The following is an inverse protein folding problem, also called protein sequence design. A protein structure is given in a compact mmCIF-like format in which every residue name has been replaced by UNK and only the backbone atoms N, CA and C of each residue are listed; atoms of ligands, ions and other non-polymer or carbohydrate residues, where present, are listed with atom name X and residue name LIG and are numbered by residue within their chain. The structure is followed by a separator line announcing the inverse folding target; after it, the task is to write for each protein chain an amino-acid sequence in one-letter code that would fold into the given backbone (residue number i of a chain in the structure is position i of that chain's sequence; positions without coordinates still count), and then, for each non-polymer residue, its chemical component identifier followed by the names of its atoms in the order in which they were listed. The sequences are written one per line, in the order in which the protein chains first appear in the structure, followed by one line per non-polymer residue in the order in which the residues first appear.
data_IF_030226009274
#
_entry.id   IF_030226009274
#
_cell.length_a   1.000
_cell.length_b   1.000
_cell.length_c   1.000
_cell.angle_alpha   90.00
_cell.angle_beta   90.00
_cell.angle_gamma   90.00
#
_symmetry.space_group_name_H-M   'P 1'
#
loop_
_entity.id
_entity.type
_entity.pdbx_description
1 polymer ?
#
# COMPACT_ATOMS: atom_id res chain seq x y z
N UNK A 1 7.84 6.74 7.62
CA UNK A 1 6.31 7.46 7.21
C UNK A 1 5.58 6.36 6.10
N UNK A 2 5.91 5.35 5.28
CA UNK A 2 5.37 4.55 4.50
C UNK A 2 4.71 3.75 6.08
N UNK A 3 5.40 3.35 7.16
CA UNK A 3 5.04 2.27 8.32
C UNK A 3 3.54 3.00 8.70
N UNK A 4 3.61 4.45 9.00
CA UNK A 4 2.22 5.13 9.18
C UNK A 4 0.92 5.02 8.11
N UNK A 5 1.05 4.36 7.04
CA UNK A 5 -0.19 4.37 5.73
C UNK A 5 -0.75 3.11 5.99
N UNK A 6 0.39 2.33 5.98
CA UNK A 6 0.15 0.51 5.62
C UNK A 6 -0.86 0.24 7.23
N UNK A 7 -0.19 0.62 8.22
CA UNK A 7 -1.07 0.76 9.46
C UNK A 7 -2.31 1.20 9.32
N UNK A 8 -2.92 1.99 8.58
CA UNK A 8 -4.14 2.28 8.42
C UNK A 8 -5.18 2.05 8.13
N UNK A 9 -5.42 0.72 7.63
CA UNK A 9 -6.33 -0.05 7.93
C UNK A 9 -7.32 0.14 9.18
N UNK A 10 -6.48 0.01 10.06
CA UNK A 10 -6.87 0.00 11.54
C UNK A 10 -6.94 1.11 12.10
N UNK A 11 -6.65 1.55 11.43
CA UNK A 11 -6.09 3.46 12.01
C UNK A 11 -6.91 4.68 10.86
N UNK A 12 -7.71 4.20 10.28
CA UNK A 12 -8.50 5.56 9.30
C UNK A 12 -8.80 6.40 10.24
N UNK A 13 -8.12 7.57 9.69
CA UNK A 13 -9.06 8.88 10.67
C UNK A 13 -10.26 9.46 9.90
N UNK A 14 -10.36 9.00 8.64
CA UNK A 14 -11.99 9.76 7.56
C UNK A 14 -12.52 8.27 7.21
N UNK A 15 -13.14 7.56 7.29
CA UNK A 15 -14.04 6.88 7.59
C UNK A 15 -15.30 7.43 6.24
N UNK A 16 -14.60 7.72 5.22
CA UNK A 16 -16.20 8.13 4.35
C UNK A 16 -16.76 7.06 3.05
N UNK A 17 -17.89 7.02 3.82
CA UNK A 17 -18.93 6.32 2.99
C UNK A 17 -19.36 7.10 1.63
N UNK A 18 -19.37 8.37 1.48
CA UNK A 18 -19.26 9.20 0.38
C UNK A 18 -19.15 9.50 -0.79
N UNK A 19 -19.24 8.53 -1.70
CA UNK A 19 -18.54 8.53 -2.94
C UNK A 19 -18.69 9.74 -3.65
N UNK A 20 -19.39 10.90 -3.53
CA UNK A 20 -19.73 11.96 -4.45
C UNK A 20 -18.26 12.72 -4.34
N UNK A 21 -17.81 12.62 -2.68
CA UNK A 21 -16.53 13.62 -2.40
C UNK A 21 -15.28 12.90 -3.65
N UNK A 22 -15.63 11.92 -4.18
CA UNK A 22 -14.41 11.32 -4.99
C UNK A 22 -14.45 11.96 -6.34
N UNK A 23 -15.56 12.70 -6.76
CA UNK A 23 -15.30 13.21 -7.97
C UNK A 23 -14.78 14.72 -7.76
N UNK A 24 -14.87 15.38 -6.86
CA UNK A 24 -14.67 16.68 -5.94
C UNK A 24 -12.96 16.30 -5.67
N UNK A 25 -12.24 15.47 -5.38
CA UNK A 25 -11.01 15.32 -4.98
C UNK A 25 -10.42 14.81 -5.84
N UNK A 26 -10.94 14.10 -7.28
CA UNK A 26 -10.58 13.89 -8.76
C UNK A 26 -10.43 15.35 -9.44
N UNK A 27 -11.18 16.13 -9.63
CA UNK A 27 -11.08 17.59 -10.21
C UNK A 27 -10.04 18.62 -9.44
N UNK A 28 -9.76 18.15 -7.96
CA UNK A 28 -8.39 19.25 -7.57
C UNK A 28 -7.33 18.65 -7.64
N UNK A 29 -7.10 16.69 -8.54
CA UNK A 29 -5.89 15.86 -8.45
C UNK A 29 -5.64 16.52 -10.08
N UNK A 30 -6.52 16.67 -10.76
CA UNK A 30 -6.65 17.18 -12.08
C UNK A 30 -5.82 18.30 -12.27
N UNK A 31 -6.06 19.35 -11.23
CA UNK A 31 -5.76 20.57 -11.31
C UNK A 31 -4.22 20.86 -10.74
N UNK A 32 -4.15 19.96 -9.42
CA UNK A 32 -2.83 19.69 -9.14
C UNK A 32 -1.54 18.92 -10.02
N UNK A 33 -2.27 18.14 -10.86
CA UNK A 33 -0.90 17.71 -12.48
C UNK A 33 -1.05 18.83 -12.91
N UNK A 34 -1.70 19.46 -13.20
CA UNK A 34 -1.94 21.04 -13.71
C UNK A 34 -0.97 21.57 -13.81
N UNK A 35 -0.66 21.79 -12.65
CA UNK A 35 0.03 23.17 -11.48
C UNK A 35 1.66 22.31 -11.83
N UNK A 36 1.64 20.79 -11.27
CA UNK A 36 3.07 19.90 -11.83
C UNK A 36 3.86 20.10 -12.96
N UNK A 37 2.87 19.92 -13.83
CA UNK A 37 3.57 19.96 -15.60
C UNK A 37 4.04 21.26 -15.95
N UNK A 38 4.33 22.00 -15.74
CA UNK A 38 5.32 23.01 -16.10
C UNK A 38 6.30 22.89 -15.78
N UNK A 39 6.63 22.00 -14.31
CA UNK A 39 7.95 21.84 -13.75
C UNK A 39 8.62 20.40 -14.23
N UNK A 40 8.05 19.36 -14.61
CA UNK A 40 8.48 18.55 -14.98
C UNK A 40 9.33 18.48 -16.39
N UNK A 41 8.80 19.37 -17.26
CA UNK A 41 9.82 19.77 -18.53
C UNK A 41 9.70 18.33 -19.61
N UNK A 42 8.55 18.07 -19.68
CA UNK A 42 8.08 17.26 -20.81
C UNK A 42 7.79 15.99 -20.49
N UNK A 43 7.47 15.27 -21.57
CA UNK A 43 7.05 13.38 -21.52
C UNK A 43 8.32 12.94 -20.92
N UNK A 44 7.72 12.36 -19.78
CA UNK A 44 8.78 11.26 -18.80
C UNK A 44 8.09 10.09 -19.07
N UNK A 45 9.18 9.34 -18.94
CA UNK A 45 9.21 7.82 -18.51
C UNK A 45 8.60 7.51 -17.78
N UNK A 46 7.46 6.60 -17.27
CA UNK A 46 7.34 6.25 -16.00
C UNK A 46 7.95 4.71 -15.93
N UNK A 47 8.17 4.66 -14.82
CA UNK A 47 9.14 2.96 -14.65
C UNK A 47 8.47 2.96 -13.51
N UNK A 48 7.83 3.36 -12.45
CA UNK A 48 7.28 2.95 -11.50
C UNK A 48 5.74 3.67 -11.24
N UNK A 49 4.69 3.32 -10.78
CA UNK A 49 3.57 3.92 -9.99
C UNK A 49 3.04 3.13 -9.02
N UNK A 50 2.52 3.83 -8.20
CA UNK A 50 2.20 3.38 -6.89
C UNK A 50 0.41 3.98 -6.47
N UNK A 51 -0.27 3.10 -6.45
CA UNK A 51 -1.67 3.17 -5.79
C UNK A 51 -2.31 3.18 -4.41
N UNK A 52 -1.67 3.67 -3.53
CA UNK A 52 -1.54 3.36 -2.08
C UNK A 52 -2.27 4.33 -1.40
N UNK A 53 -1.87 4.50 -0.03
CA UNK A 53 -2.29 5.42 1.23
C UNK A 53 -3.89 5.61 1.56
N UNK A 54 -4.17 4.66 1.80
CA UNK A 54 -6.02 4.43 2.21
C UNK A 54 -6.74 3.23 1.83
N UNK A 55 -7.78 3.01 0.92
CA UNK A 55 -7.94 2.05 0.15
C UNK A 55 -8.36 2.40 -1.59
N UNK A 56 -7.70 2.72 -2.51
CA UNK A 56 -7.57 3.27 -3.69
C UNK A 56 -9.23 2.67 -4.25
N UNK A 57 -9.58 1.68 -4.32
CA UNK A 57 -10.46 0.77 -4.46
C UNK A 57 -11.98 1.14 -3.86
N UNK A 58 -11.93 2.52 -2.93
CA UNK A 58 -12.94 3.31 -2.41
C UNK A 58 -13.29 4.02 -3.80
N UNK A 59 -12.61 4.36 -5.14
CA UNK A 59 -12.73 5.14 -6.24
C UNK A 59 -13.75 3.69 -6.52
N UNK A 60 -14.50 4.42 -8.02
CA UNK A 60 -15.24 3.47 -8.94
C UNK A 60 -14.24 2.97 -10.27
N UNK A 61 -14.40 2.03 -10.62
CA UNK A 61 -13.84 1.56 -12.07
C UNK A 61 -13.60 2.93 -12.64
N UNK A 62 -14.77 3.39 -13.40
CA UNK A 62 -14.21 4.94 -13.80
C UNK A 62 -13.78 5.94 -13.61
N UNK A 63 -13.60 6.24 -12.35
CA UNK A 63 -12.71 7.28 -11.48
C UNK A 63 -10.96 6.28 -11.46
N UNK A 64 -11.11 5.67 -11.01
CA UNK A 64 -9.58 5.18 -11.80
C UNK A 64 -9.10 4.78 -13.11
N UNK A 65 -10.33 4.76 -14.17
CA UNK A 65 -9.39 5.27 -15.41
C UNK A 65 -9.25 6.60 -16.02
N UNK A 66 -10.10 7.42 -15.44
CA UNK A 66 -9.96 9.16 -15.45
C UNK A 66 -8.67 9.40 -14.56
N UNK A 67 -8.27 8.71 -13.42
CA UNK A 67 -7.10 9.13 -12.96
C UNK A 67 -5.92 8.48 -13.92
N UNK A 68 -6.21 7.33 -14.31
CA UNK A 68 -4.92 6.69 -15.90
C UNK A 68 -4.86 7.86 -16.66
N UNK A 69 -6.44 8.72 -17.60
CA UNK A 69 -5.71 9.30 -18.00
C UNK A 69 -5.76 10.23 -17.91
N UNK A 70 -5.21 11.07 -16.27
CA UNK A 70 -4.38 12.09 -15.73
C UNK A 70 -3.07 12.03 -16.26
N UNK A 71 -2.77 10.59 -15.76
CA UNK A 71 -1.31 10.08 -15.86
C UNK A 71 -0.65 10.46 -16.95
N UNK A 72 -1.27 9.46 -17.98
CA UNK A 72 -0.96 9.31 -19.35
C UNK A 72 -1.03 10.65 -19.96
N UNK A 73 -1.25 11.53 -19.94
CA UNK A 73 -1.08 12.95 -20.39
C UNK A 73 -0.05 13.68 -20.05
N UNK A 74 0.93 13.07 -19.23
CA UNK A 74 1.90 13.88 -18.56
C UNK A 74 3.18 12.93 -18.58
N UNK A 75 2.90 11.60 -18.62
CA UNK A 75 3.84 10.96 -18.24
C UNK A 75 3.32 9.75 -19.19
N UNK A 76 4.93 9.06 -19.62
CA UNK A 76 4.68 7.74 -20.63
C UNK A 76 5.07 6.55 -20.08
N UNK A 77 4.30 5.69 -20.06
CA UNK A 77 4.30 4.02 -19.19
C UNK A 77 5.12 3.53 -19.86
N UNK A 78 6.18 2.60 -19.41
CA UNK A 78 7.58 2.01 -20.00
C UNK A 78 6.50 0.53 -19.68
N UNK A 79 7.09 -0.22 -21.23
CA UNK A 79 6.74 -1.71 -21.29
C UNK A 79 7.00 -2.60 -20.27
N UNK A 80 8.34 -2.63 -19.40
CA UNK A 80 8.43 -3.14 -18.32
C UNK A 80 8.29 -2.19 -17.06
N UNK A 81 7.19 -1.41 -16.80
CA UNK A 81 6.99 -0.37 -15.52
C UNK A 81 6.63 -1.72 -14.56
N UNK A 82 6.48 -1.15 -13.01
CA UNK A 82 6.06 -1.71 -12.59
C UNK A 82 4.87 -0.40 -11.87
N UNK A 83 3.43 -1.13 -12.33
CA UNK A 83 2.27 -0.58 -11.89
C UNK A 83 1.58 -1.26 -10.79
N UNK A 84 1.65 -0.59 -9.33
CA UNK A 84 0.88 -1.35 -7.98
C UNK A 84 0.07 -0.71 -7.56
N UNK A 85 -1.02 -1.38 -7.16
CA UNK A 85 -2.02 -0.79 -5.98
C UNK A 85 -2.20 -1.82 -5.07
N UNK A 86 -2.80 -1.10 -3.77
CA UNK A 86 -3.14 -1.09 -2.87
C UNK A 86 -4.83 -1.80 -2.91
N UNK A 87 -5.31 -2.83 -2.54
CA UNK A 87 -6.65 -3.90 -2.33
C UNK A 87 -6.99 -3.97 -0.94
N UNK A 88 -8.04 -3.58 -0.65
CA UNK A 88 -8.98 -3.98 0.43
C UNK A 88 -10.33 -5.37 -0.36
N UNK A 89 -9.83 -6.84 -0.54
CA UNK A 89 -10.23 -7.41 -1.09
C UNK A 89 -11.58 -7.65 -0.77
N UNK A 90 -12.33 -6.95 0.25
CA UNK A 90 -13.69 -7.46 1.00
C UNK A 90 -14.60 -6.24 -0.06
N UNK A 91 -13.88 -5.09 -1.28
CA UNK A 91 -14.06 -4.13 -2.10
C UNK A 91 -14.35 -4.44 -3.03
N UNK A 92 -13.74 -5.43 -3.70
CA UNK A 92 -13.30 -5.41 -4.99
C UNK A 92 -13.63 -6.83 -5.57
N UNK A 93 -14.42 -6.59 -6.97
CA UNK A 93 -15.13 -7.80 -7.61
C UNK A 93 -13.93 -8.35 -8.64
N UNK A 94 -13.88 -9.88 -9.49
CA UNK A 94 -12.99 -10.33 -10.02
C UNK A 94 -12.88 -9.69 -11.27
N UNK A 95 -14.15 -8.59 -11.67
CA UNK A 95 -14.38 -8.13 -12.84
C UNK A 95 -13.47 -6.80 -12.72
N UNK A 96 -13.33 -6.02 -11.61
CA UNK A 96 -12.83 -4.97 -11.25
C UNK A 96 -11.56 -5.36 -11.72
N UNK A 97 -11.16 -6.37 -11.20
CA UNK A 97 -9.18 -6.96 -10.61
C UNK A 97 -8.81 -6.74 -12.61
N UNK A 98 -9.62 -7.32 -13.26
CA UNK A 98 -9.59 -7.38 -14.62
C UNK A 98 -9.49 -6.42 -15.44
N UNK A 99 -10.41 -5.14 -14.81
CA UNK A 99 -10.27 -3.99 -15.57
C UNK A 99 -8.73 -3.49 -15.07
N UNK A 100 -8.49 -3.74 -13.81
CA UNK A 100 -7.00 -3.07 -13.18
C UNK A 100 -6.02 -3.27 -14.20
N UNK A 101 -6.15 -5.04 -14.67
CA UNK A 101 -5.12 -5.30 -15.77
C UNK A 101 -5.28 -4.46 -16.83
N UNK A 102 -6.22 -4.46 -16.97
CA UNK A 102 -6.46 -3.95 -18.67
C UNK A 102 -6.25 -2.14 -18.56
N UNK A 103 -6.16 -1.38 -17.41
CA UNK A 103 -5.48 -0.23 -17.37
C UNK A 103 -4.08 -0.10 -17.04
N UNK A 104 -3.51 -1.27 -17.31
CA UNK A 104 -1.93 -1.62 -16.44
C UNK A 104 -1.47 -1.98 -15.65
N UNK A 105 -2.29 -1.99 -14.61
CA UNK A 105 -1.77 -2.33 -13.41
C UNK A 105 -0.97 -3.97 -13.48
N UNK A 106 0.13 -3.75 -12.76
CA UNK A 106 0.95 -5.30 -13.22
C UNK A 106 1.11 -5.93 -11.76
N UNK A 107 1.08 -5.63 -11.05
CA UNK A 107 1.10 -5.62 -9.05
C UNK A 107 0.05 -5.38 -8.57
N UNK A 108 -0.19 -6.34 -7.20
CA UNK A 108 -1.21 -5.57 -6.47
C UNK A 108 -0.61 -5.80 -4.92
N UNK A 109 -0.93 -5.33 -3.71
CA UNK A 109 -0.91 -5.86 -2.74
C UNK A 109 -2.31 -5.42 -1.80
N UNK A 110 -2.59 -6.80 -1.14
CA UNK A 110 -3.79 -7.19 -0.54
C UNK A 110 -3.90 -7.39 0.20
N UNK A 111 -4.49 -6.81 1.30
CA UNK A 111 -4.75 -6.61 2.93
C UNK A 111 -5.63 -7.71 3.64
N UNK A 112 -4.45 -8.42 4.11
CA UNK A 112 -5.34 -9.62 4.78
C UNK A 112 -5.50 -8.88 6.33
N UNK A 113 -4.30 -8.71 7.15
CA UNK A 113 -4.35 -8.57 8.08
C UNK A 113 -4.11 -10.15 8.78
N UNK A 114 -4.95 -10.75 9.02
CA UNK A 114 -4.94 -12.03 9.87
C UNK A 114 -6.41 -12.53 9.44
N UNK A 115 -6.61 -14.01 9.71
CA UNK A 115 -7.91 -14.93 8.96
C UNK A 115 -8.13 -15.05 10.13
N UNK A 116 -7.99 -15.10 11.98
CA UNK A 116 -8.74 -15.44 12.58
C UNK A 116 -9.51 -14.84 12.89
N UNK A 117 -10.85 -15.62 13.20
CA UNK A 117 -11.93 -14.58 13.16
C UNK A 117 -12.21 -13.99 14.54
N UNK A 118 -11.93 -14.20 15.78
CA UNK A 118 -11.34 -13.53 16.74
C UNK A 118 -11.03 -12.23 16.84
N UNK A 119 -9.51 -12.43 16.17
CA UNK A 119 -8.62 -11.21 16.14
C UNK A 119 -9.63 -10.48 14.80
N UNK A 120 -9.78 -10.71 14.16
CA UNK A 120 -10.49 -10.21 12.79
C UNK A 120 -11.66 -9.49 14.01
N UNK A 121 -12.57 -9.93 14.43
CA UNK A 121 -13.65 -9.73 15.12
C UNK A 121 -13.39 -8.10 16.16
N UNK A 122 -11.97 -8.42 16.83
CA UNK A 122 -11.14 -7.36 17.70
C UNK A 122 -11.00 -6.36 16.88
N UNK A 123 -10.34 -6.15 15.95
CA UNK A 123 -9.93 -5.40 14.63
C UNK A 123 -10.77 -4.43 14.16
N UNK A 124 -12.14 -4.87 14.13
CA UNK A 124 -13.59 -4.90 13.60
C UNK A 124 -13.00 -5.22 11.83
N UNK A 125 -12.44 -6.14 11.17
CA UNK A 125 -12.05 -6.50 9.73
C UNK A 125 -12.67 -8.26 9.94
N UNK A 126 -13.86 -7.98 9.74
CA UNK A 126 -14.07 -9.41 9.04
C UNK A 126 -13.86 -9.62 7.67
N UNK A 127 -13.00 -10.61 7.17
CA UNK A 127 -12.26 -11.15 5.60
C UNK A 127 -12.54 -12.35 5.71
N UNK A 128 -13.28 -13.02 4.79
CA UNK A 128 -13.09 -14.25 4.28
C UNK A 128 -12.35 -14.71 3.43
N UNK A 129 -11.40 -15.87 3.61
CA UNK A 129 -10.37 -16.31 2.76
C UNK A 129 -10.98 -16.26 1.14
N UNK A 130 -12.68 -16.85 0.76
CA UNK A 130 -12.94 -16.61 -0.55
C UNK A 130 -13.50 -15.76 -0.82
N UNK A 131 -13.38 -14.49 -0.49
CA UNK A 131 -12.88 -12.95 -0.82
C UNK A 131 -11.39 -12.71 -1.27
N UNK A 132 -10.91 -13.39 -0.29
CA UNK A 132 -9.35 -13.01 -0.98
C UNK A 132 -8.73 -13.76 -1.63
N UNK A 133 -9.23 -15.07 -1.73
CA UNK A 133 -8.93 -16.36 -2.90
C UNK A 133 -9.19 -16.01 -4.41
N UNK A 134 -10.55 -15.23 -4.57
CA UNK A 134 -10.71 -14.43 -5.61
C UNK A 134 -10.34 -13.09 -6.31
N UNK A 135 -10.22 -12.71 -5.38
CA UNK A 135 -8.66 -11.51 -5.97
C UNK A 135 -7.77 -11.80 -6.31
N UNK A 136 -7.24 -12.61 -5.38
CA UNK A 136 -5.44 -13.40 -6.32
C UNK A 136 -5.77 -14.12 -7.46
N UNK A 137 -6.76 -14.96 -7.48
CA UNK A 137 -6.96 -15.74 -8.58
C UNK A 137 -7.05 -14.76 -9.74
N UNK A 138 -8.16 -14.18 -9.66
CA UNK A 138 -8.24 -12.77 -10.34
C UNK A 138 -6.96 -11.99 -11.17
N UNK A 139 -6.35 -11.45 -10.05
CA UNK A 139 -5.60 -10.98 -10.42
C UNK A 139 -4.26 -11.66 -11.26
N UNK A 140 -3.86 -13.30 -11.18
CA UNK A 140 -3.21 -14.11 -11.90
C UNK A 140 -3.79 -13.97 -13.64
N UNK A 141 -5.40 -14.34 -13.37
CA UNK A 141 -5.81 -14.49 -14.70
C UNK A 141 -5.90 -13.37 -15.59
N UNK A 142 -5.83 -12.24 -15.23
CA UNK A 142 -5.79 -10.61 -15.43
C UNK A 142 -4.13 -10.53 -15.70
N UNK A 143 -3.36 -11.11 -15.74
CA UNK A 143 -1.76 -11.19 -15.68
C UNK A 143 -0.93 -10.25 -15.10
N UNK A 144 -1.33 -10.17 -13.61
CA UNK A 144 -0.05 -9.36 -12.80
C UNK A 144 0.96 -10.28 -12.38
N UNK A 145 2.13 -9.61 -12.44
CA UNK A 145 3.23 -10.07 -12.05
C UNK A 145 3.49 -10.87 -11.15
N UNK A 146 3.04 -10.05 -9.99
CA UNK A 146 3.39 -9.94 -8.68
C UNK A 146 2.11 -9.72 -8.04
N UNK A 147 1.61 -10.61 -6.88
CA UNK A 147 0.58 -10.28 -5.73
C UNK A 147 1.20 -10.73 -4.67
N UNK A 148 1.35 -9.30 -4.11
CA UNK A 148 1.97 -9.17 -2.46
C UNK A 148 0.43 -9.28 -1.51
N UNK A 149 0.58 -10.19 0.08
CA UNK A 149 -0.16 -9.88 0.92
C UNK A 149 0.38 -9.39 2.36
N UNK A 150 -0.45 -8.22 2.83
CA UNK A 150 -0.22 -7.55 3.78
C UNK A 150 -0.57 -8.07 5.52
N UNK A 151 0.29 -8.67 6.15
CA UNK A 151 -0.27 -9.73 7.45
C UNK A 151 0.19 -8.34 8.52
N UNK A 152 -0.34 -8.49 10.03
CA UNK A 152 0.03 -7.96 10.96
C UNK A 152 0.38 -8.77 12.07
N UNK A 153 1.22 -8.32 12.73
CA UNK A 153 1.39 -9.31 13.66
C UNK A 153 1.46 -8.45 15.12
N UNK A 154 0.84 -9.18 16.59
CA UNK A 154 0.87 -8.62 17.87
C UNK A 154 -0.28 -7.88 17.70
N UNK A 155 -1.60 -8.43 17.06
CA UNK A 155 -2.93 -8.14 17.05
C UNK A 155 -3.27 -8.19 18.25
N UNK A 156 -4.34 -7.89 19.15
CA UNK A 156 -5.08 -8.19 20.20
C UNK A 156 -5.80 -10.03 19.93
N UNK A 157 -5.67 -10.64 20.66
CA UNK A 157 -5.90 -12.09 20.45
C UNK A 157 -5.04 -13.23 20.07
N UNK A 158 -4.02 -12.22 19.40
CA UNK A 158 -2.89 -13.01 18.77
C UNK A 158 -1.99 -14.05 19.62
N UNK A 159 -1.79 -15.20 18.97
CA UNK A 159 -0.65 -15.68 19.69
C UNK A 159 0.12 -16.64 18.88
N UNK A 160 1.30 -17.60 19.12
CA UNK A 160 2.22 -18.00 18.47
C UNK A 160 1.31 -18.88 17.54
N UNK A 161 -0.02 -19.85 18.58
CA UNK A 161 -0.66 -20.96 18.24
C UNK A 161 -1.89 -19.97 17.14
N UNK A 162 -2.02 -19.32 17.70
CA UNK A 162 -3.32 -18.50 16.46
C UNK A 162 -2.82 -17.78 15.60
N UNK A 163 -1.48 -17.78 15.07
CA UNK A 163 -0.98 -16.52 13.92
C UNK A 163 -0.36 -18.15 12.58
N UNK A 164 -0.61 -19.49 13.24
CA UNK A 164 -0.02 -20.72 12.67
C UNK A 164 -1.07 -21.29 11.76
N UNK A 165 -2.59 -21.08 12.00
CA UNK A 165 -3.07 -21.00 10.82
C UNK A 165 -3.19 -19.88 9.69
N UNK A 166 -3.13 -19.07 10.25
CA UNK A 166 -2.98 -17.17 9.08
C UNK A 166 -1.94 -17.61 8.39
N UNK A 167 -1.04 -18.38 8.81
CA UNK A 167 -0.01 -18.03 7.62
C UNK A 167 0.18 -19.48 7.28
N UNK A 168 -0.19 -20.45 7.48
CA UNK A 168 -0.44 -21.54 6.43
C UNK A 168 -1.52 -21.34 5.33
N UNK A 169 -2.61 -21.03 5.85
CA UNK A 169 -3.15 -20.31 4.70
C UNK A 169 -3.08 -19.38 3.66
N UNK A 170 -2.43 -18.40 4.23
CA UNK A 170 -1.50 -17.30 3.27
C UNK A 170 -0.75 -17.91 2.28
N UNK A 171 0.24 -18.92 2.75
CA UNK A 171 1.21 -19.67 1.94
C UNK A 171 0.38 -20.60 1.16
N UNK A 172 -0.74 -21.19 1.43
CA UNK A 172 -1.79 -21.70 0.06
C UNK A 172 -1.88 -20.76 -0.63
N UNK A 173 -2.16 -19.71 -0.49
CA UNK A 173 -2.59 -18.53 -1.99
C UNK A 173 -1.70 -18.36 -2.57
N UNK A 174 -0.35 -19.03 -1.97
CA UNK A 174 1.02 -18.37 -2.88
C UNK A 174 1.63 -17.46 -3.21
N UNK A 175 1.31 -16.61 -2.66
CA UNK A 175 1.79 -15.06 -2.63
C UNK A 175 3.03 -15.00 -3.25
N UNK A 176 3.93 -13.95 -4.07
CA UNK A 176 4.90 -13.34 -4.63
C UNK A 176 5.52 -12.61 -3.36
N UNK A 177 4.69 -12.22 -2.71
CA UNK A 177 5.70 -11.09 -1.57
C UNK A 177 4.70 -11.68 -0.42
N UNK A 178 5.21 -11.20 1.04
CA UNK A 178 4.33 -11.25 1.60
C UNK A 178 5.30 -9.66 2.84
N UNK A 179 4.49 -9.11 3.29
CA UNK A 179 4.64 -8.04 4.27
C UNK A 179 4.20 -8.19 5.77
N UNK A 180 4.88 -8.02 6.91
CA UNK A 180 4.20 -9.04 8.11
C UNK A 180 4.85 -7.43 9.35
N UNK A 181 3.87 -6.49 9.21
CA UNK A 181 3.56 -5.37 9.99
C UNK A 181 3.29 -5.89 11.41
N UNK A 182 4.34 -5.07 12.36
CA UNK A 182 3.83 -4.57 13.79
C UNK A 182 2.69 -3.78 14.04
N UNK A 183 1.89 -5.05 14.90
CA UNK A 183 0.64 -3.67 15.42
C UNK A 183 1.21 -2.84 16.28
N UNK A 184 1.45 -1.21 15.99
CA UNK A 184 1.40 -0.15 17.16
C UNK A 184 0.08 -0.21 17.77
N UNK A 185 -0.10 -0.36 19.17
CA UNK A 185 -1.18 0.67 19.76
C UNK A 185 -0.67 1.80 20.41
N UNK A 186 -1.53 2.81 19.98
CA UNK A 186 -1.35 4.04 19.63
C UNK A 186 -2.76 4.78 19.87
N UNK A 187 -3.51 4.38 20.93
CA UNK A 187 -5.05 4.84 21.15
C UNK A 187 -5.07 6.67 21.34
N UNK A 188 -3.45 7.00 22.07
CA UNK A 188 -3.51 9.07 21.94
C UNK A 188 -3.80 9.33 20.37
N UNK A 189 -3.30 8.65 19.57
CA UNK A 189 -2.97 8.84 17.71
C UNK A 189 -4.48 9.02 17.57
N UNK A 190 -4.86 7.59 17.29
CA UNK A 190 -5.80 6.77 16.50
C UNK A 190 -7.03 6.52 17.97
N UNK A 191 -7.86 7.33 16.73
CA UNK A 191 -9.40 7.52 18.04
C UNK A 191 -9.58 5.44 17.97
N UNK A 192 -9.59 5.24 16.71
CA UNK A 192 -10.70 3.79 16.48
C UNK A 192 -9.77 2.50 17.75
N UNK A 193 -8.46 2.92 17.90
CA UNK A 193 -7.76 2.05 18.58
C UNK A 193 -8.46 1.97 20.12
N UNK A 194 -8.99 3.03 20.69
CA UNK A 194 -9.66 3.21 22.06
C UNK A 194 -10.50 2.59 22.35
N UNK A 195 -11.10 1.51 21.31
CA UNK A 195 -12.19 0.57 21.06
C UNK A 195 -11.47 -0.64 21.79
N UNK A 196 -10.30 -1.32 21.42
CA UNK A 196 -9.34 -2.18 21.96
C UNK A 196 -8.78 -2.13 23.24
N UNK A 197 -9.10 -3.50 23.32
CA UNK A 197 -9.09 -4.26 25.03
C UNK A 197 -7.99 -3.86 24.96
N UNK A 198 -7.01 -3.53 25.71
CA UNK A 198 -5.37 -3.41 26.38
C UNK A 198 -5.16 -4.81 26.71
N UNK A 199 -5.72 -5.38 27.78
CA UNK A 199 -5.64 -6.85 27.92
C UNK A 199 -5.89 -8.36 27.01
N UNK A 200 -6.28 -7.97 26.00
CA UNK A 200 -5.94 -9.25 25.09
C UNK A 200 -4.87 -8.72 23.78
N UNK A 201 -3.91 -7.46 23.87
CA UNK A 201 -3.13 -7.17 23.25
C UNK A 201 -1.93 -7.83 23.89
N UNK A 202 -1.21 -8.58 22.97
CA UNK A 202 -0.13 -9.44 23.38
C UNK A 202 1.03 -8.23 24.05
N UNK A 203 1.68 -9.50 25.21
CA UNK A 203 3.07 -8.49 25.67
C UNK A 203 4.13 -8.22 24.07
N UNK A 204 4.95 -7.92 24.55
CA UNK A 204 6.63 -7.52 23.87
C UNK A 204 6.75 -8.85 23.29
N UNK A 205 7.03 -9.66 24.59
CA UNK A 205 7.82 -11.09 24.44
C UNK A 205 7.05 -11.78 23.76
N UNK A 206 5.37 -12.03 23.81
CA UNK A 206 5.12 -12.91 22.71
C UNK A 206 4.55 -12.19 21.45
N UNK A 207 5.00 -11.27 21.21
CA UNK A 207 5.28 -10.88 20.09
C UNK A 207 5.75 -10.72 19.55
N UNK A 208 7.20 -10.83 19.95
CA UNK A 208 8.54 -11.75 19.76
C UNK A 208 8.32 -12.81 19.37
N UNK A 209 7.83 -13.48 19.84
CA UNK A 209 8.04 -15.17 19.87
C UNK A 209 7.03 -15.43 18.35
N UNK A 210 5.90 -14.62 18.32
CA UNK A 210 5.18 -14.33 17.37
C UNK A 210 5.58 -14.01 16.10
N UNK A 211 7.25 -12.90 15.52
CA UNK A 211 7.98 -12.84 14.99
C UNK A 211 8.31 -14.06 14.51
N UNK A 212 9.45 -14.24 15.43
CA UNK A 212 10.53 -15.30 15.23
C UNK A 212 9.40 -16.67 14.68
N UNK A 213 8.76 -17.14 15.16
CA UNK A 213 8.09 -18.04 14.49
C UNK A 213 7.53 -17.89 12.74
N UNK A 214 6.76 -16.74 12.83
CA UNK A 214 6.31 -16.18 11.36
C UNK A 214 8.23 -16.14 10.49
N UNK A 215 8.84 -15.72 10.67
CA UNK A 215 10.32 -15.52 10.23
C UNK A 215 10.91 -17.10 9.81
N UNK A 216 10.61 -17.88 10.46
CA UNK A 216 11.35 -19.19 10.73
C UNK A 216 10.76 -19.94 9.51
N UNK A 217 9.12 -19.97 9.82
CA UNK A 217 8.21 -20.58 8.90
C UNK A 217 8.40 -20.00 7.29
N UNK A 218 8.63 -18.72 6.97
CA UNK A 218 8.84 -18.20 6.08
C UNK A 218 10.36 -19.16 5.24
N UNK A 219 11.08 -18.83 6.12
CA UNK A 219 12.25 -18.81 5.94
C UNK A 219 12.34 -20.62 5.15
N UNK A 220 11.44 -21.46 5.91
CA UNK A 220 11.60 -23.22 5.86
C UNK A 220 10.93 -23.18 4.77
N UNK A 221 9.76 -22.59 4.14
CA UNK A 221 8.64 -22.44 2.98
C UNK A 221 9.41 -21.88 1.48
N UNK A 222 10.98 -21.09 1.89
CA UNK A 222 11.79 -20.75 0.95
C UNK A 222 11.89 -19.35 0.47
N UNK A 223 10.76 -18.06 1.41
CA UNK A 223 10.85 -17.04 1.38
C UNK A 223 12.23 -16.09 1.65
N UNK A 224 12.63 -15.19 0.66
CA UNK A 224 13.63 -14.80 1.27
C UNK A 224 13.93 -13.54 1.90
N UNK A 225 13.99 -12.99 2.70
CA UNK A 225 14.00 -12.12 4.25
C UNK A 225 14.62 -10.76 3.26
N UNK A 226 13.57 -9.66 3.08
CA UNK A 226 14.20 -8.78 2.17
C UNK A 226 14.69 -7.75 3.00
N UNK A 227 13.95 -7.23 4.01
CA UNK A 227 14.70 -6.54 5.32
C UNK A 227 12.94 -6.07 6.01
N UNK A 228 13.58 -5.52 6.93
CA UNK A 228 11.95 -5.24 7.99
C UNK A 228 11.31 -6.01 8.58
N UNK A 229 10.03 -5.71 7.12
CA UNK A 229 8.87 -6.57 7.77
C UNK A 229 8.74 -7.62 6.00
N UNK A 230 9.41 -7.60 4.98
CA UNK A 230 9.18 -7.94 3.73
C UNK A 230 10.03 -9.20 3.65
N UNK A 231 9.78 -10.22 2.59
CA UNK A 231 9.88 -11.77 2.51
C UNK A 231 9.26 -11.95 0.85
N UNK A 232 10.14 -12.33 -0.32
CA UNK A 232 10.08 -12.94 -1.34
C UNK A 232 10.00 -13.64 -1.73
N UNK A 233 9.68 -14.54 -2.64
CA UNK A 233 10.20 -15.45 -3.50
C UNK A 233 11.56 -15.37 -3.86
N UNK A 234 12.51 -16.26 -3.90
CA UNK A 234 13.58 -15.91 -4.82
C UNK A 234 14.24 -15.48 -6.07
N UNK A 235 13.07 -15.67 -6.84
CA UNK A 235 13.05 -15.61 -8.21
C UNK A 235 11.98 -13.78 -7.92
N UNK A 236 11.69 -13.63 -7.43
CA UNK A 236 11.31 -11.71 -7.24
C UNK A 236 12.02 -11.40 -7.31
N UNK A 237 12.07 -9.68 -7.78
CA UNK A 237 12.65 -9.21 -8.10
C UNK A 237 13.79 -7.97 -6.99
N UNK A 238 13.13 -7.95 -6.30
CA UNK A 238 13.36 -7.12 -4.63
C UNK A 238 14.03 -8.42 -4.08
N UNK A 239 14.08 -9.81 -4.15
CA UNK A 239 15.23 -10.66 -3.91
C UNK A 239 16.61 -11.12 -4.68
N UNK A 240 16.10 -10.65 -6.23
CA UNK A 240 17.09 -10.22 -6.99
C UNK A 240 18.04 -9.17 -6.74
N UNK A 241 17.27 -7.85 -6.55
CA UNK A 241 18.04 -7.02 -6.45
C UNK A 241 18.79 -6.90 -4.91
N UNK A 242 18.03 -7.93 -3.82
CA UNK A 242 19.02 -7.83 -2.85
C UNK A 242 20.30 -8.36 -2.95
N UNK A 243 20.29 -9.49 -3.65
CA UNK A 243 21.43 -10.33 -3.65
C UNK A 243 22.37 -9.71 -4.67
N UNK A 244 22.13 -9.08 -5.81
CA UNK A 244 22.86 -8.14 -6.44
C UNK A 244 22.70 -7.14 -5.73
N UNK A 245 23.18 -6.65 -4.93
CA UNK A 245 23.51 -5.50 -4.02
C UNK A 245 22.35 -3.95 -4.87
N UNK A 246 21.67 -4.32 -5.25
CA UNK A 246 20.97 -2.91 -6.02
C UNK A 246 19.51 -3.00 -5.37
N UNK A 247 19.14 -3.25 -4.02
CA UNK A 247 18.02 -3.41 -3.49
C UNK A 247 17.80 -1.59 -2.88
N UNK A 248 17.18 -0.74 -3.05
CA UNK A 248 17.12 0.56 -2.38
C UNK A 248 15.69 0.57 -1.70
N UNK A 249 15.59 1.54 -0.56
CA UNK A 249 14.17 1.98 0.58
C UNK A 249 13.97 3.34 -0.23
N UNK A 250 12.83 4.04 -0.70
CA UNK A 250 12.14 5.20 -0.63
C UNK A 250 10.98 5.30 0.16
N UNK A 251 10.10 6.45 0.51
CA UNK A 251 9.23 6.68 1.76
C UNK A 251 8.12 5.40 0.87
N UNK A 252 7.85 4.52 -0.27
CA UNK A 252 6.69 3.70 -0.61
C UNK A 252 7.04 2.34 -0.25
N UNK A 253 8.39 1.99 0.46
CA UNK A 253 8.51 0.79 0.51
C UNK A 253 10.57 0.31 -0.19
N UNK A 254 10.27 -1.01 -0.58
CA UNK A 254 11.60 -1.21 -1.25
C UNK A 254 10.96 -1.00 -2.82
N UNK A 255 12.38 -0.68 -3.04
CA UNK A 255 12.55 -0.56 -4.84
C UNK A 255 13.49 -1.21 -5.43
N UNK A 256 13.33 -1.06 -6.81
CA UNK A 256 14.74 -1.54 -7.93
C UNK A 256 15.26 -0.75 -8.36
N UNK A 257 14.28 0.53 -8.44
CA UNK A 257 14.77 1.68 -9.31
C UNK A 257 15.49 2.86 -8.74
N UNK A 258 17.04 2.87 -8.09
CA UNK A 258 17.31 3.84 -7.14
C UNK A 258 17.44 5.30 -7.60
N UNK A 259 17.59 5.51 -9.14
CA UNK A 259 18.06 6.66 -9.78
C UNK A 259 16.59 7.56 -10.39
N UNK A 260 15.46 6.72 -9.67
CA UNK A 260 14.40 7.57 -10.55
C UNK A 260 14.10 8.33 -9.67
N UNK A 261 13.14 9.83 -9.54
CA UNK A 261 12.68 10.97 -9.46
C UNK A 261 11.54 10.36 -9.01
N UNK A 262 11.14 10.76 -7.47
CA UNK A 262 9.58 10.06 -7.13
C UNK A 262 8.81 11.10 -7.26
N UNK A 263 7.59 11.54 -8.15
CA UNK A 263 6.92 12.85 -8.21
C UNK A 263 5.83 11.57 -7.63
N UNK A 264 5.18 13.03 -6.54
CA UNK A 264 4.10 11.91 -5.58
C UNK A 264 2.90 13.15 -5.65
N UNK A 265 1.59 13.10 -5.67
CA UNK A 265 0.52 13.82 -5.81
C UNK A 265 -0.12 13.23 -5.11
N UNK A 266 -1.15 13.99 -4.98
CA UNK A 266 -2.35 13.72 -3.70
C UNK A 266 -2.49 14.23 -2.26
N UNK A 267 -2.90 14.01 -1.69
CA UNK A 267 -3.34 14.84 -0.35
C UNK A 267 -2.19 14.11 0.74
N UNK A 268 -1.60 14.44 1.64
CA UNK A 268 0.01 13.93 2.63
C UNK A 268 1.03 13.28 1.97
N UNK A 269 0.70 13.18 0.10
CA UNK A 269 2.14 12.61 -0.56
C UNK A 269 3.00 13.24 0.08
N UNK A 270 4.20 12.62 -0.54
CA UNK A 270 5.77 12.69 -0.21
C UNK A 270 6.58 12.48 -1.73
N UNK A 271 6.93 13.37 -2.22
CA UNK A 271 7.87 13.32 -3.23
C UNK A 271 9.34 13.59 -2.75
N UNK A 272 10.21 13.08 -4.19
CA UNK A 272 11.51 12.96 -4.27
C UNK A 272 12.15 13.38 -5.69
N UNK A 273 12.29 14.93 -5.79
CA UNK A 273 13.11 15.53 -6.89
C UNK A 273 14.33 15.73 -6.69
N UNK A 274 15.40 15.33 -7.55
CA UNK A 274 16.63 15.37 -7.09
C UNK A 274 16.85 15.48 -5.73
N UNK A 275 17.91 16.22 -5.32
CA UNK A 275 17.77 16.55 -3.97
C UNK A 275 17.17 17.27 -2.75
N UNK A 276 15.33 16.88 -3.64
CA UNK A 276 14.79 17.52 -2.61
C UNK A 276 13.84 17.00 -2.47
N UNK A 277 12.98 16.37 -1.47
CA UNK A 277 12.02 15.89 -0.89
C UNK A 277 10.93 17.07 -0.74
N UNK A 278 9.67 16.40 -0.60
CA UNK A 278 8.60 17.60 -0.69
C UNK A 278 7.29 16.38 -0.18
N UNK A 279 6.53 17.26 0.80
CA UNK A 279 5.39 16.80 0.82
C UNK A 279 4.04 17.71 0.63
N UNK A 280 2.89 17.36 0.93
CA UNK A 280 2.24 18.05 0.39
C UNK A 280 1.40 18.01 1.88
N UNK A 281 0.07 18.90 2.06
CA UNK A 281 -1.11 19.28 3.01
C UNK A 281 -1.51 17.69 3.20
N UNK A 282 -1.64 17.96 4.78
CA UNK A 282 -2.34 16.59 5.32
C UNK A 282 -3.71 16.61 5.55
N UNK A 283 -4.30 17.95 5.51
CA UNK A 283 -5.69 18.17 5.68
C UNK A 283 -6.49 18.60 4.12
N UNK A 284 -7.68 18.01 3.82
CA UNK A 284 -8.13 18.31 2.60
C UNK A 284 -8.52 19.38 2.28
N UNK A 285 -9.05 19.80 3.53
CA UNK A 285 -9.35 21.52 3.44
C UNK A 285 -7.80 22.81 2.90
N UNK A 286 -7.04 22.19 3.62
CA UNK A 286 -5.64 23.05 3.07
C UNK A 286 -5.20 22.57 1.87
N UNK A 287 -5.46 21.48 1.46
CA UNK A 287 -5.27 21.02 -0.15
C UNK A 287 -5.35 21.50 -1.29
N UNK A 288 -7.26 21.42 -0.71
CA UNK A 288 -7.98 22.19 -1.85
C UNK A 288 -7.76 23.96 -1.96
N UNK A 289 -7.75 24.50 -0.99
CA UNK A 289 -7.75 25.67 -0.56
C UNK A 289 -5.68 26.28 -1.25
N UNK A 290 -5.02 25.27 -1.17
CA UNK A 290 -3.28 26.01 -1.89
C UNK A 290 -3.74 25.68 -3.43
N UNK A 291 -4.41 24.80 -3.91
CA UNK A 291 -4.80 24.43 -5.39
C UNK A 291 -5.55 25.98 -5.95
N UNK A 292 -6.68 26.43 -5.24
CA UNK A 292 -7.61 27.20 -5.51
C UNK A 292 -6.59 28.77 -5.94
N UNK A 293 -5.64 28.56 -5.09
CA UNK A 293 -4.43 29.93 -4.96
C UNK A 293 -3.71 29.97 -6.17
N UNK A 294 -4.19 28.23 -7.11
CA UNK A 294 -2.81 28.18 -7.88
C UNK A 294 -1.48 27.50 -7.45
N UNK A 295 -1.52 27.47 -6.36
CA UNK A 295 0.21 26.79 -5.91
C UNK A 295 -0.23 25.28 -5.53
N UNK A 296 0.92 24.80 -5.76
CA UNK A 296 1.18 23.28 -5.48
C UNK A 296 1.23 23.20 -3.63
N UNK A 297 0.31 22.28 -3.48
CA UNK A 297 -0.33 22.06 -1.99
C UNK A 297 1.09 21.36 -1.56
N UNK A 298 2.06 22.18 -1.34
CA UNK A 298 3.19 21.50 -0.65
C UNK A 298 3.14 22.41 0.79
N UNK A 299 3.52 21.45 1.94
CA UNK A 299 3.15 21.58 2.96
C UNK A 299 4.49 22.30 3.79
N UNK A 300 5.55 21.14 3.41
CA UNK A 300 7.07 21.37 3.57
C UNK A 300 7.98 20.79 3.14
N UNK A 301 9.45 21.41 2.63
CA UNK A 301 10.52 20.78 1.60
C UNK A 301 11.27 20.73 2.68
N UNK A 302 12.71 19.63 2.06
CA UNK A 302 13.82 19.28 2.42
C UNK A 302 14.78 18.96 1.04
N UNK A 303 15.23 20.51 1.01
CA UNK A 303 16.88 20.10 0.35
C UNK A 303 18.14 19.40 1.18
N UNK A 304 18.36 18.50 0.37
CA UNK A 304 19.89 17.75 0.88
C UNK A 304 20.80 18.55 -0.15
N UNK A 305 21.94 18.57 1.24
CA UNK A 305 23.49 19.61 0.85
C UNK A 305 24.11 18.61 0.14
#
# INVERSE_FOLDING_TARGET
IARRQRQMCIRDRIITKDKSRADAYLDYLEREFALLAPHLGGAHPLAQLHFGGGTPTFLSDEQLERVFGMIRRHFTLMPEGEYSIEIDPRKVSRESVHRLGKLGFNRMSVGIQDFDPKVQKAVNRIQSLDETRNVIEAAREAGFKSVSVDLIYGLPHQSTDSIKPTLDTVLSLDPDRLALYHYAHLPHVFKPQRRIDTAVVPSSEEKLDILQYAVQLLDERGYVFIGMDHFAKPEDELAIALREGRLQRNFQGYSTHADCDLVAVGVSSIGKVGNTYSQNEKDLTQYYAAIDEGRLPVLRGYALN
#
